data_IF_624745657751
#
_entry.id   IF_624745657751
#
_cell.length_a   1.000
_cell.length_b   1.000
_cell.length_c   1.000
_cell.angle_alpha   90.00
_cell.angle_beta   90.00
_cell.angle_gamma   90.00
#
_symmetry.space_group_name_H-M   'P 1'
#
loop_
_entity.id
_entity.type
_entity.pdbx_description
1 polymer ?
#
# COMPACT_ATOMS: atom_id res chain seq x y z
N UNK A 1 24.08 -8.36 6.14
CA UNK A 1 22.69 -8.37 6.83
C UNK A 1 21.80 -9.47 6.75
N UNK A 2 21.23 -10.55 7.28
CA UNK A 2 20.19 -11.18 7.15
C UNK A 2 19.15 -10.49 6.71
N UNK A 3 18.15 -11.43 6.52
CA UNK A 3 16.47 -11.06 6.09
C UNK A 3 15.84 -10.44 7.74
N UNK A 4 15.90 -11.49 8.63
CA UNK A 4 15.11 -10.79 9.67
C UNK A 4 15.62 -9.47 10.18
N UNK A 5 17.24 -9.62 10.19
CA UNK A 5 18.13 -8.29 10.97
C UNK A 5 17.24 -6.78 9.73
N UNK A 6 17.19 -6.69 8.88
CA UNK A 6 17.01 -5.88 8.07
C UNK A 6 15.41 -5.78 7.96
N UNK A 7 14.30 -5.97 8.24
CA UNK A 7 13.28 -6.27 8.89
C UNK A 7 12.91 -5.70 9.55
N UNK A 8 13.28 -6.12 10.45
CA UNK A 8 13.48 -4.97 12.14
C UNK A 8 13.80 -4.11 12.49
N UNK A 9 15.26 -3.76 11.62
CA UNK A 9 15.62 -2.34 11.10
C UNK A 9 14.50 -1.37 10.04
N UNK A 10 14.13 -1.83 9.42
CA UNK A 10 12.99 -1.22 9.17
C UNK A 10 11.45 -0.91 9.29
N UNK A 11 11.39 -1.92 10.72
CA UNK A 11 10.08 -1.91 10.77
C UNK A 11 9.96 -0.32 12.32
N UNK A 12 11.64 -0.91 13.19
CA UNK A 12 11.84 0.09 13.71
C UNK A 12 11.78 1.60 13.35
N UNK A 13 12.37 1.75 12.16
CA UNK A 13 12.51 3.59 11.42
C UNK A 13 10.74 3.86 11.37
N UNK A 14 10.20 2.74 10.84
CA UNK A 14 8.68 3.04 10.15
C UNK A 14 7.68 3.47 11.42
N UNK A 15 8.07 2.83 12.33
CA UNK A 15 7.24 2.99 13.64
C UNK A 15 7.43 4.63 14.25
N UNK A 16 9.25 5.86 14.12
CA UNK A 16 9.50 6.53 14.22
C UNK A 16 8.78 7.57 12.55
N UNK A 17 9.30 7.12 11.79
CA UNK A 17 8.26 7.99 10.34
C UNK A 17 7.00 8.11 10.12
N UNK A 18 6.44 7.26 10.73
CA UNK A 18 4.96 6.97 10.74
C UNK A 18 4.21 8.03 11.94
N UNK A 19 5.08 8.49 13.08
CA UNK A 19 4.57 9.49 13.46
C UNK A 19 4.32 11.09 12.88
N UNK A 20 5.36 11.08 11.63
CA UNK A 20 5.14 12.62 11.18
C UNK A 20 4.42 13.01 9.88
N UNK A 21 3.81 11.82 9.68
CA UNK A 21 3.03 11.53 8.27
C UNK A 21 3.82 12.05 6.96
N UNK A 22 5.21 11.70 7.03
CA UNK A 22 5.82 12.34 5.36
C UNK A 22 6.20 10.31 4.68
N UNK A 23 5.73 11.25 3.33
CA UNK A 23 5.39 9.97 2.69
C UNK A 23 6.82 9.57 2.88
N UNK A 24 6.77 7.90 3.22
CA UNK A 24 8.45 6.87 3.26
C UNK A 24 8.12 5.81 2.29
N UNK A 25 9.30 5.84 1.92
CA UNK A 25 9.46 4.55 0.45
C UNK A 25 10.69 3.86 1.07
N UNK A 26 10.75 2.08 1.29
CA UNK A 26 11.83 1.69 1.19
C UNK A 26 11.73 0.62 0.02
N UNK A 27 12.94 0.22 -0.96
CA UNK A 27 12.93 -0.71 -1.70
C UNK A 27 13.86 -1.17 -1.60
N UNK A 28 14.34 -2.41 -1.39
CA UNK A 28 15.18 -3.72 -1.79
C UNK A 28 14.84 -5.16 -2.08
N UNK A 29 15.88 -5.47 -2.54
CA UNK A 29 16.03 -7.21 -3.26
C UNK A 29 15.33 -8.23 -2.19
N UNK A 30 14.57 -9.05 -2.25
CA UNK A 30 13.75 -9.87 -1.38
C UNK A 30 12.39 -10.14 -2.35
N UNK A 31 12.33 -11.76 -1.64
CA UNK A 31 10.57 -12.37 -2.00
C UNK A 31 9.96 -12.37 -1.33
N UNK A 32 10.20 -11.82 -0.44
CA UNK A 32 9.42 -11.96 0.54
C UNK A 32 8.13 -10.89 1.49
N UNK A 33 7.39 -10.57 1.93
CA UNK A 33 6.64 -9.33 2.50
C UNK A 33 7.41 -10.05 3.88
N UNK A 34 7.55 -8.84 4.95
CA UNK A 34 7.85 -8.64 6.26
C UNK A 34 7.06 -9.18 7.09
N UNK A 35 6.84 -10.16 7.83
CA UNK A 35 6.29 -11.56 8.91
C UNK A 35 5.50 -10.27 9.61
N UNK A 36 5.89 -8.63 9.91
CA UNK A 36 4.94 -8.06 10.81
C UNK A 36 3.69 -7.27 10.16
N UNK A 37 3.57 -7.63 8.95
CA UNK A 37 2.56 -7.22 7.83
C UNK A 37 1.39 -7.94 8.56
N UNK A 38 0.11 -7.29 8.82
CA UNK A 38 -0.78 -8.25 9.53
C UNK A 38 -1.72 -9.19 8.30
N UNK A 39 -1.85 -8.65 7.60
CA UNK A 39 -2.49 -9.12 6.05
C UNK A 39 -1.53 -9.19 4.96
N UNK A 40 -1.46 -10.48 4.30
CA UNK A 40 -0.70 -11.12 3.39
C UNK A 40 -0.73 -11.88 2.24
N UNK A 41 -0.93 -11.88 0.95
CA UNK A 41 -1.43 -12.63 -0.28
C UNK A 41 0.03 -13.08 -0.37
N UNK A 42 0.18 -14.87 -0.91
CA UNK A 42 1.43 -15.26 -1.45
C UNK A 42 1.09 -15.20 -3.05
N UNK A 43 -0.30 -14.84 -3.90
CA UNK A 43 -0.60 -14.99 -5.00
C UNK A 43 -1.50 -13.94 -5.04
N UNK A 44 -1.51 -13.30 -5.96
CA UNK A 44 -2.23 -11.66 -6.48
C UNK A 44 -1.92 -10.17 -5.98
N UNK A 45 -2.44 -9.71 -6.81
CA UNK A 45 -2.65 -7.84 -6.77
C UNK A 45 -2.76 -7.50 -5.84
N UNK A 46 -4.11 -8.26 -5.68
CA UNK A 46 -5.75 -7.68 -4.52
C UNK A 46 -5.33 -8.38 -3.47
N UNK A 47 -5.79 -7.62 -1.98
CA UNK A 47 -6.01 -8.40 -0.95
C UNK A 47 -7.56 -8.02 -0.25
N UNK A 48 -8.15 -8.69 0.11
CA UNK A 48 -9.09 -8.32 0.77
C UNK A 48 -9.15 -8.41 2.42
N UNK A 49 -9.41 -7.78 3.13
CA UNK A 49 -9.63 -7.49 4.65
C UNK A 49 -10.92 -7.17 4.90
N UNK A 50 -11.36 -8.14 5.99
CA UNK A 50 -12.59 -7.93 7.26
C UNK A 50 -11.79 -7.18 8.32
N UNK A 51 -12.91 -6.16 7.77
CA UNK A 51 -12.26 -5.04 8.85
C UNK A 51 -13.36 -5.56 10.34
N UNK A 52 -12.81 -5.16 11.57
CA UNK A 52 -13.27 -5.52 12.80
C UNK A 52 -14.60 -4.70 12.91
N UNK A 53 -15.29 -4.75 13.79
CA UNK A 53 -15.94 -3.70 14.19
C UNK A 53 -15.38 -2.66 15.10
N UNK A 54 -15.86 -1.61 14.76
CA UNK A 54 -14.60 -0.15 15.53
C UNK A 54 -13.42 -0.19 14.50
N UNK A 55 -13.11 -0.86 13.90
CA UNK A 55 -11.83 -0.70 13.05
C UNK A 55 -11.34 0.94 12.81
N UNK A 56 -11.94 1.86 12.71
CA UNK A 56 -11.64 3.07 12.61
C UNK A 56 -11.70 3.41 14.23
N UNK A 57 -10.80 4.47 14.67
CA UNK A 57 -10.67 5.37 15.63
C UNK A 57 -11.64 6.79 15.78
N UNK A 58 -12.09 6.66 16.27
CA UNK A 58 -12.71 7.98 16.34
C UNK A 58 -12.40 9.50 16.49
N UNK A 59 -11.10 9.28 16.54
CA UNK A 59 -9.93 10.59 17.12
C UNK A 59 -9.85 11.00 15.89
N UNK A 60 -10.46 10.92 14.44
CA UNK A 60 -10.21 11.67 13.34
C UNK A 60 -10.74 11.14 11.89
N UNK A 61 -10.74 11.68 11.11
CA UNK A 61 -10.74 11.56 9.49
C UNK A 61 -9.64 10.45 8.52
N UNK A 62 -8.24 10.50 9.49
CA UNK A 62 -7.10 10.07 9.27
C UNK A 62 -6.92 8.90 9.31
N UNK A 63 -6.77 7.82 8.49
CA UNK A 63 -6.30 6.87 8.23
C UNK A 63 -4.94 6.29 7.57
N UNK A 64 -3.95 5.54 8.25
CA UNK A 64 -2.65 5.51 7.88
C UNK A 64 -2.81 3.98 7.28
N UNK A 65 -2.22 3.88 6.22
CA UNK A 65 -2.14 2.52 5.62
C UNK A 65 -0.38 2.10 5.49
N UNK A 66 -0.31 1.01 5.83
CA UNK A 66 1.07 0.52 5.77
C UNK A 66 0.90 -0.42 4.08
N UNK A 67 1.62 -0.64 3.25
CA UNK A 67 1.53 -1.46 2.24
C UNK A 67 3.61 -1.96 1.97
N UNK A 68 3.15 -3.22 1.65
CA UNK A 68 3.92 -3.74 0.81
C UNK A 68 3.80 -4.67 -0.37
N UNK A 69 4.73 -5.12 -0.98
CA UNK A 69 4.36 -5.66 -2.17
C UNK A 69 6.03 -6.42 -2.70
N UNK A 70 5.55 -7.64 -3.22
CA UNK A 70 6.87 -8.35 -3.89
C UNK A 70 6.28 -8.57 -5.12
N UNK A 71 7.62 -7.79 -6.26
CA UNK A 71 7.31 -7.49 -7.65
C UNK A 71 8.84 -8.08 -8.29
N UNK A 72 8.62 -8.69 -9.68
CA UNK A 72 9.83 -8.05 -10.47
C UNK A 72 9.72 -7.30 -11.74
N UNK A 73 10.74 -6.31 -11.91
CA UNK A 73 10.58 -5.44 -12.97
C UNK A 73 11.74 -5.80 -14.02
N UNK A 74 11.14 -6.14 -15.25
CA UNK A 74 11.83 -6.03 -16.67
C UNK A 74 11.73 -5.30 -17.12
N UNK A 75 12.83 -4.38 -17.93
CA UNK A 75 12.95 -3.05 -18.82
C UNK A 75 13.25 -1.59 -18.28
N UNK A 76 13.02 -1.10 -19.36
CA UNK A 76 13.92 0.26 -18.64
C UNK A 76 12.50 1.55 -18.71
N UNK A 77 12.51 1.93 -17.48
CA UNK A 77 11.14 3.40 -17.56
C UNK A 77 11.89 4.30 -16.69
N UNK A 78 11.71 5.74 -16.92
CA UNK A 78 11.78 6.68 -16.26
C UNK A 78 10.95 7.10 -15.15
N UNK A 79 9.82 6.58 -15.80
CA UNK A 79 8.70 7.21 -14.04
C UNK A 79 8.02 5.58 -14.61
N UNK A 80 7.75 4.99 -12.58
CA UNK A 80 7.12 4.54 -12.80
C UNK A 80 6.44 4.49 -11.42
N UNK A 81 4.78 4.51 -10.93
CA UNK A 81 3.84 4.61 -10.26
C UNK A 81 2.93 3.31 -9.98
N UNK A 82 2.94 3.44 -8.76
CA UNK A 82 1.76 2.21 -8.18
C UNK A 82 0.43 2.91 -8.01
N UNK A 83 -0.41 2.64 -8.96
CA UNK A 83 -1.92 2.83 -8.54
C UNK A 83 -2.57 1.68 -7.49
N UNK A 84 -3.02 2.27 -6.11
CA UNK A 84 -4.14 1.62 -5.52
C UNK A 84 -5.36 2.12 -5.59
N UNK A 85 -5.99 1.01 -5.94
CA UNK A 85 -7.55 1.18 -5.64
C UNK A 85 -8.12 0.54 -4.32
N UNK A 86 -8.26 1.19 -3.40
CA UNK A 86 -9.06 1.28 -2.29
C UNK A 86 -10.53 0.77 -2.56
N UNK A 87 -11.67 -0.41 -1.92
CA UNK A 87 -12.89 -0.31 -2.56
C UNK A 87 -13.40 -0.63 -1.11
N UNK A 88 -14.64 -0.07 -0.87
CA UNK A 88 -15.49 -0.12 0.80
C UNK A 88 -16.42 -1.07 0.75
N UNK A 89 -16.19 -2.03 1.00
CA UNK A 89 -18.04 -2.65 1.20
C UNK A 89 -18.89 -2.14 2.61
N UNK A 90 -20.06 -1.29 2.45
CA UNK A 90 -20.52 -1.26 3.39
C UNK A 90 -21.85 -2.26 3.47
N UNK A 91 -22.51 -2.17 4.90
CA UNK A 91 -23.64 -3.03 4.85
C UNK A 91 -24.72 -2.35 4.45
N UNK A 92 -24.78 -0.57 4.21
CA UNK A 92 -26.12 -0.25 3.80
C UNK A 92 -26.77 0.07 2.53
N UNK A 93 -25.98 -0.82 1.17
CA UNK A 93 -26.72 -1.51 0.44
C UNK A 93 -25.72 -2.16 -0.46
N UNK A 94 -25.90 -3.63 -1.45
CA UNK A 94 -24.98 -4.61 -1.60
C UNK A 94 -24.22 -4.23 -2.58
N UNK A 95 -24.80 -3.03 -3.49
CA UNK A 95 -24.14 -2.39 -5.15
C UNK A 95 -23.55 -1.26 -4.63
N UNK A 96 -23.23 -0.23 -3.78
CA UNK A 96 -22.19 0.55 -3.53
C UNK A 96 -20.87 0.67 -2.72
N UNK A 97 -20.20 -0.13 -3.65
CA UNK A 97 -18.52 0.08 -3.53
C UNK A 97 -18.18 1.04 -3.84
N UNK A 98 -17.59 1.70 -2.81
CA UNK A 98 -17.51 3.15 -2.73
C UNK A 98 -15.37 2.79 -2.98
N UNK A 99 -14.91 3.64 -4.35
CA UNK A 99 -13.86 3.13 -4.67
C UNK A 99 -13.18 4.54 -4.25
N UNK A 100 -11.49 4.60 -3.94
CA UNK A 100 -10.55 5.32 -4.23
C UNK A 100 -9.32 4.67 -4.79
N UNK A 101 -9.11 6.33 -5.44
CA UNK A 101 -7.69 5.90 -6.18
C UNK A 101 -6.55 6.60 -5.71
N UNK A 102 -5.12 6.09 -4.95
CA UNK A 102 -4.20 6.52 -4.50
C UNK A 102 -3.28 6.52 -5.54
N UNK A 103 -2.12 7.11 -5.57
CA UNK A 103 -1.07 7.16 -6.71
C UNK A 103 0.55 7.16 -5.82
N UNK A 104 1.04 6.21 -5.92
CA UNK A 104 2.22 6.51 -4.94
C UNK A 104 3.62 6.41 -6.18
N UNK A 105 4.24 7.57 -6.03
CA UNK A 105 5.49 7.36 -7.16
C UNK A 105 6.85 6.82 -6.75
N UNK A 106 6.66 5.57 -7.43
CA UNK A 106 8.18 4.43 -6.63
C UNK A 106 9.14 5.25 -6.83
N UNK A 107 9.71 6.28 -8.14
CA UNK A 107 10.91 6.34 -8.13
C UNK A 107 10.61 8.05 -8.91
N UNK A 108 11.65 8.74 -8.10
CA UNK A 108 12.33 10.31 -8.05
C UNK A 108 13.89 9.62 -8.37
N UNK A 109 14.11 10.00 -9.82
CA UNK A 109 15.64 10.74 -9.40
C UNK A 109 15.34 12.15 -10.28
N UNK A 110 15.70 13.54 -9.93
CA UNK A 110 15.18 14.55 -10.69
C UNK A 110 15.42 14.71 -12.25
N UNK A 111 15.16 13.78 -13.02
CA UNK A 111 15.56 13.54 -14.00
C UNK A 111 16.16 12.87 -15.06
N UNK A 112 17.40 12.21 -13.83
CA UNK A 112 18.04 11.01 -14.19
C UNK A 112 17.70 10.02 -14.04
N UNK A 113 17.63 8.48 -15.04
CA UNK A 113 16.95 7.40 -15.06
C UNK A 113 17.94 6.73 -14.70
N UNK A 114 18.43 6.21 -13.62
CA UNK A 114 19.36 5.49 -13.13
C UNK A 114 18.49 4.23 -12.08
N UNK A 115 17.92 3.75 -12.45
CA UNK A 115 17.65 2.10 -12.13
C UNK A 115 17.68 1.16 -13.25
N UNK A 116 18.35 0.69 -13.59
CA UNK A 116 18.64 -0.50 -14.78
C UNK A 116 18.57 -1.21 -13.52
N UNK A 117 17.01 -1.65 -13.47
CA UNK A 117 16.58 -2.94 -12.52
C UNK A 117 17.01 -4.03 -13.45
N UNK A 118 17.94 -4.77 -13.90
CA UNK A 118 18.02 -5.65 -14.39
C UNK A 118 18.43 -7.01 -13.38
N UNK A 119 16.97 -6.94 -12.90
CA UNK A 119 16.68 -7.72 -11.67
C UNK A 119 15.53 -8.48 -12.40
N UNK A 120 16.45 -9.84 -12.77
CA UNK A 120 15.71 -11.61 -12.67
C UNK A 120 15.52 -11.47 -11.09
N UNK A 121 15.40 -11.15 -10.38
CA UNK A 121 15.25 -10.81 -8.62
C UNK A 121 14.15 -10.12 -8.65
N UNK A 122 13.46 -11.16 -7.35
CA UNK A 122 12.23 -10.28 -7.01
C UNK A 122 13.15 -9.36 -5.86
N UNK A 123 12.35 -8.35 -5.95
CA UNK A 123 12.33 -6.61 -5.07
C UNK A 123 11.11 -6.97 -4.03
N UNK A 124 10.90 -6.31 -2.89
CA UNK A 124 10.29 -5.61 -1.96
C UNK A 124 10.18 -4.10 -1.70
N UNK A 125 9.00 -3.58 -2.08
CA UNK A 125 8.20 -2.09 -1.68
C UNK A 125 7.60 -1.95 -0.52
N UNK A 126 7.70 -1.17 0.36
CA UNK A 126 7.45 -0.56 1.52
C UNK A 126 7.27 0.41 1.45
N UNK A 127 5.83 1.16 1.77
CA UNK A 127 5.40 2.61 1.79
C UNK A 127 4.18 2.44 2.57
N UNK A 128 3.95 3.96 3.12
CA UNK A 128 2.76 4.39 3.56
C UNK A 128 1.77 5.24 2.70
N UNK A 129 0.09 5.08 2.76
CA UNK A 129 -0.87 5.95 2.03
C UNK A 129 -1.80 6.70 3.39
N UNK A 130 -1.59 7.69 3.87
CA UNK A 130 -2.68 8.27 4.66
C UNK A 130 -3.97 8.75 4.03
N UNK A 131 -5.10 8.34 4.30
CA UNK A 131 -6.56 8.73 3.37
C UNK A 131 -6.92 9.88 4.45
N UNK A 132 -8.06 10.67 3.94
CA UNK A 132 -8.82 11.37 4.92
C UNK A 132 -10.06 10.81 4.64
N UNK A 133 -10.75 10.19 4.76
CA UNK A 133 -12.08 9.99 4.95
C UNK A 133 -12.97 11.00 4.83
N UNK A 134 -12.86 11.87 5.33
CA UNK A 134 -13.45 13.60 4.77
C UNK A 134 -13.49 13.74 3.30
N UNK A 135 -12.67 13.53 2.80
CA UNK A 135 -12.35 13.65 1.23
C UNK A 135 -12.99 12.70 0.38
N UNK A 136 -13.39 11.29 1.09
CA UNK A 136 -13.78 10.05 0.16
C UNK A 136 -15.37 10.08 0.85
N UNK A 137 -16.02 10.22 1.64
CA UNK A 137 -17.19 10.53 2.47
C UNK A 137 -17.81 11.69 2.87
N UNK A 138 -17.53 12.80 2.64
CA UNK A 138 -17.61 13.97 3.21
C UNK A 138 -18.06 13.98 4.43
N UNK A 139 -18.50 14.82 4.78
CA UNK A 139 -19.22 14.95 6.36
C UNK A 139 -19.54 13.64 7.30
N UNK A 140 -20.76 12.96 6.37
CA UNK A 140 -20.45 11.74 7.00
C UNK A 140 -20.04 10.50 6.84
N UNK A 141 -18.61 11.12 6.75
CA UNK A 141 -17.42 9.44 6.91
C UNK A 141 -17.94 8.90 8.36
N UNK A 142 -17.82 9.47 9.26
CA UNK A 142 -18.05 8.39 10.42
C UNK A 142 -19.28 7.80 10.61
N UNK A 143 -19.88 7.75 9.69
CA UNK A 143 -21.46 7.09 9.84
C UNK A 143 -21.33 6.01 8.84
N UNK A 144 -21.25 6.07 7.61
CA UNK A 144 -20.24 5.43 6.23
C UNK A 144 -19.36 4.37 6.84
N UNK A 145 -18.05 5.08 7.69
CA UNK A 145 -17.54 3.97 7.78
C UNK A 145 -17.55 2.71 9.06
N UNK A 146 -18.57 3.25 9.91
CA UNK A 146 -19.16 2.20 11.11
C UNK A 146 -19.76 1.49 10.55
N UNK A 147 -19.99 1.31 9.37
CA UNK A 147 -20.82 0.41 8.73
C UNK A 147 -20.07 -0.08 7.44
N UNK A 148 -19.13 0.23 7.38
CA UNK A 148 -17.85 -1.11 6.66
C UNK A 148 -17.82 -1.83 6.92
N UNK A 149 -17.64 -3.17 6.57
CA UNK A 149 -16.88 -4.34 6.74
C UNK A 149 -15.89 -5.16 6.35
N UNK A 150 -15.93 -5.11 5.03
CA UNK A 150 -14.97 -5.23 4.16
C UNK A 150 -14.06 -4.03 3.32
N UNK A 151 -13.25 -4.11 3.20
CA UNK A 151 -12.06 -3.35 2.60
C UNK A 151 -10.85 -4.14 1.21
N UNK A 152 -10.77 -4.31 0.14
CA UNK A 152 -10.12 -4.38 -0.54
C UNK A 152 -9.11 -3.26 -1.15
N UNK A 153 -7.73 -4.17 -1.21
CA UNK A 153 -6.79 -2.96 -1.98
C UNK A 153 -6.70 -3.90 -3.14
N UNK A 154 -5.92 -3.12 -4.25
CA UNK A 154 -6.08 -3.52 -5.68
C UNK A 154 -4.83 -2.59 -5.79
N UNK A 155 -3.97 -3.59 -6.21
CA UNK A 155 -2.49 -2.56 -6.97
C UNK A 155 -2.32 -2.70 -8.18
N UNK A 156 -2.17 -1.98 -8.78
CA UNK A 156 -1.20 -2.03 -10.17
C UNK A 156 -0.04 -0.88 -10.58
N UNK A 157 0.61 -1.23 -11.48
CA UNK A 157 1.63 -0.48 -11.81
C UNK A 157 1.28 0.18 -13.05
N UNK A 158 1.96 1.59 -13.20
CA UNK A 158 1.22 2.39 -14.70
C UNK A 158 2.65 2.82 -14.61
N UNK A 159 3.34 3.32 -15.80
CA UNK A 159 4.68 3.87 -16.64
C UNK A 159 4.30 3.85 -17.82
N UNK A 160 5.28 5.15 -18.07
CA UNK A 160 4.86 5.76 -19.36
C UNK A 160 5.42 4.98 -20.87
N UNK A 161 5.72 3.72 -20.62
CA UNK A 161 6.21 2.73 -21.92
C UNK A 161 5.50 1.45 -21.33
N UNK A 162 5.58 0.36 -22.29
CA UNK A 162 5.34 -1.07 -22.13
C UNK A 162 6.28 -1.39 -21.00
N UNK A 163 6.14 -2.35 -20.15
CA UNK A 163 6.49 -2.60 -18.61
C UNK A 163 6.25 -3.96 -18.39
N UNK A 164 7.03 -4.96 -18.67
CA UNK A 164 6.84 -6.25 -17.84
C UNK A 164 7.11 -6.33 -16.76
N UNK A 165 5.86 -6.21 -15.58
CA UNK A 165 5.62 -6.05 -14.14
C UNK A 165 4.88 -7.30 -14.03
N UNK A 166 5.62 -8.15 -12.56
CA UNK A 166 4.26 -8.63 -11.84
C UNK A 166 4.70 -8.26 -10.70
N UNK A 167 3.38 -8.10 -9.95
CA UNK A 167 3.28 -8.24 -8.32
C UNK A 167 2.93 -9.61 -8.25
N UNK A 168 3.45 -9.99 -7.31
CA UNK A 168 3.84 -11.39 -6.99
C UNK A 168 3.13 -11.62 -5.45
N UNK A 169 2.93 -10.81 -4.86
CA UNK A 169 2.88 -10.65 -2.90
C UNK A 169 2.30 -9.49 -2.92
N UNK A 170 1.18 -9.26 -1.89
CA UNK A 170 0.94 -8.15 -1.29
C UNK A 170 1.11 -7.91 0.50
N UNK A 171 1.17 -7.22 1.12
CA UNK A 171 0.41 -7.31 2.30
C UNK A 171 0.07 -5.97 2.79
N UNK A 172 -0.58 -5.90 3.62
CA UNK A 172 -1.33 -4.72 4.84
C UNK A 172 -1.11 -4.17 5.72
N UNK A 173 -0.75 -3.17 6.60
CA UNK A 173 -0.90 -3.14 7.70
C UNK A 173 -1.81 -1.47 8.16
N UNK A 174 -2.94 -1.74 8.94
CA UNK A 174 -3.46 -0.71 9.11
C UNK A 174 -3.16 -0.28 10.34
N UNK A 175 -2.77 1.31 10.80
CA UNK A 175 -2.84 2.33 12.03
C UNK A 175 -3.93 3.05 12.19
N UNK A 176 -4.88 3.00 13.05
CA UNK A 176 -5.49 4.35 13.64
C UNK A 176 -4.99 4.86 14.12
N UNK A 177 -4.70 6.18 14.17
CA UNK A 177 -4.37 7.18 15.05
C UNK A 177 -5.54 7.95 15.77
#
# INVERSE_FOLDING_TARGET
MDEHTRNNMIAGRLRGTVQDFADFKVLYPGNKIPEWFSHQTDEWNSLDIHLSPNWLSIHGPFIGFLFSFVFTLNGYVPRIYILFELSFKTNMNSDDRLRRYGLIRLVTDGGRSIYRFETERDHVCIGNMGIDLKDLFGEEWSSVCSNVTETSIHMSIVGDKVIDWEIKKCGLHCWSW
#
